data_IF_736809328909
#
_entry.id   IF_736809328909
#
_cell.length_a   1.000
_cell.length_b   1.000
_cell.length_c   1.000
_cell.angle_alpha   90.00
_cell.angle_beta   90.00
_cell.angle_gamma   90.00
#
_symmetry.space_group_name_H-M   'P 1'
#
loop_
_entity.id
_entity.type
_entity.pdbx_description
1 polymer ?
#
# COMPACT_ATOMS: atom_id res chain seq x y z
N UNK A 1 -27.21 8.40 -28.28
CA UNK A 1 -27.42 6.98 -28.15
C UNK A 1 -26.44 6.60 -27.60
N UNK A 2 -26.56 5.99 -26.33
CA UNK A 2 -25.18 5.25 -25.48
C UNK A 2 -24.85 4.88 -26.30
N UNK A 3 -23.44 4.65 -25.75
CA UNK A 3 -22.23 3.56 -26.48
C UNK A 3 -22.84 2.01 -25.22
N UNK A 4 -23.05 0.98 -25.77
CA UNK A 4 -23.48 -0.34 -25.34
C UNK A 4 -22.21 -0.59 -23.97
N UNK A 5 -22.21 -0.35 -23.18
CA UNK A 5 -21.19 -1.13 -22.28
C UNK A 5 -21.20 -2.62 -22.53
N UNK A 6 -20.00 -2.74 -22.94
CA UNK A 6 -19.29 -4.29 -22.74
C UNK A 6 -19.47 -5.10 -21.51
N UNK A 7 -19.67 -5.92 -21.34
CA UNK A 7 -19.53 -7.19 -20.18
C UNK A 7 -18.36 -6.65 -19.03
N UNK A 8 -17.05 -6.75 -19.79
CA UNK A 8 -15.82 -6.03 -19.13
C UNK A 8 -16.38 -4.54 -18.67
N UNK A 9 -17.27 -3.87 -18.96
CA UNK A 9 -17.36 -2.58 -18.23
C UNK A 9 -18.11 -2.82 -17.03
N UNK A 10 -19.38 -3.73 -17.22
CA UNK A 10 -20.13 -4.49 -15.86
C UNK A 10 -19.17 -4.70 -14.87
N UNK A 11 -18.43 -5.62 -15.44
CA UNK A 11 -17.77 -6.40 -13.65
C UNK A 11 -17.17 -5.40 -13.32
N UNK A 12 -16.28 -4.36 -14.46
CA UNK A 12 -15.40 -3.34 -13.22
C UNK A 12 -15.98 -2.81 -12.66
N UNK A 13 -17.24 -1.79 -13.44
CA UNK A 13 -18.29 -1.03 -12.97
C UNK A 13 -18.88 -1.55 -11.52
N UNK A 14 -19.60 -2.84 -11.26
CA UNK A 14 -19.62 -3.58 -10.19
C UNK A 14 -18.50 -3.96 -8.98
N UNK A 15 -17.24 -3.98 -9.85
CA UNK A 15 -17.04 -3.82 -8.82
C UNK A 15 -16.14 -2.47 -8.34
N UNK A 16 -16.34 -1.38 -8.80
CA UNK A 16 -15.53 -0.27 -8.71
C UNK A 16 -16.60 1.13 -8.68
N UNK A 17 -18.07 0.91 -8.14
CA UNK A 17 -18.91 1.73 -8.44
C UNK A 17 -18.52 2.96 -7.92
N UNK A 18 -18.68 4.80 -8.22
CA UNK A 18 -18.08 5.68 -7.68
C UNK A 18 -19.52 6.19 -7.18
N UNK A 19 -20.72 5.74 -6.70
CA UNK A 19 -21.67 6.60 -6.26
C UNK A 19 -21.93 6.74 -4.69
N UNK A 20 -21.13 6.29 -4.31
CA UNK A 20 -20.97 6.84 -2.79
C UNK A 20 -19.49 7.29 -2.54
N UNK A 21 -18.70 8.24 -2.86
CA UNK A 21 -17.57 9.04 -2.59
C UNK A 21 -17.20 9.21 -1.44
N UNK A 22 -18.04 9.43 -0.30
CA UNK A 22 -18.17 10.13 1.27
C UNK A 22 -18.40 8.43 1.95
N UNK A 23 -18.29 7.56 1.72
CA UNK A 23 -18.62 6.79 2.32
C UNK A 23 -17.04 5.61 2.08
N UNK A 24 -16.48 5.71 1.51
CA UNK A 24 -15.46 4.97 0.90
C UNK A 24 -13.89 5.62 0.77
N UNK A 25 -12.97 4.67 1.54
CA UNK A 25 -11.87 5.07 1.68
C UNK A 25 -10.93 4.69 0.44
N UNK A 26 -11.69 4.21 -0.58
CA UNK A 26 -11.79 3.42 -1.58
C UNK A 26 -11.45 4.52 -3.28
N UNK A 27 -10.83 5.64 -2.79
CA UNK A 27 -10.52 6.71 -3.92
C UNK A 27 -8.46 7.13 -4.21
N UNK A 28 -7.88 6.34 -3.82
CA UNK A 28 -6.66 5.93 -3.78
C UNK A 28 -6.21 5.39 -4.87
N UNK A 29 -5.72 6.11 -6.02
CA UNK A 29 -5.18 5.39 -7.16
C UNK A 29 -4.15 3.82 -6.59
N UNK A 30 -3.70 4.10 -5.17
CA UNK A 30 -2.98 2.45 -5.24
C UNK A 30 -3.70 1.89 -4.93
N UNK A 31 -4.82 2.00 -3.82
CA UNK A 31 -5.44 0.78 -3.24
C UNK A 31 -6.06 0.27 -4.53
N UNK A 32 -7.03 1.17 -5.32
CA UNK A 32 -6.98 0.06 -6.66
C UNK A 32 -6.36 -0.68 -7.68
N UNK A 33 -4.65 -0.13 -7.46
CA UNK A 33 -4.28 -0.63 -8.43
C UNK A 33 -3.57 -1.85 -7.25
N UNK A 34 -3.28 -1.83 -6.65
CA UNK A 34 -3.41 -3.12 -4.99
C UNK A 34 -4.32 -4.02 -5.85
N UNK A 35 -5.78 -4.28 -5.61
CA UNK A 35 -6.80 -4.80 -5.83
C UNK A 35 -6.66 -5.61 -7.53
N UNK A 36 -6.34 -4.65 -8.26
CA UNK A 36 -5.92 -4.85 -10.19
C UNK A 36 -4.87 -5.70 -9.85
N UNK A 37 -4.25 -5.64 -9.71
CA UNK A 37 -3.05 -6.36 -9.26
C UNK A 37 -3.08 -7.69 -8.43
N UNK A 38 -3.71 -7.82 -7.14
CA UNK A 38 -4.39 -8.89 -6.78
C UNK A 38 -5.16 -10.00 -7.86
N UNK A 39 -6.13 -9.58 -8.66
CA UNK A 39 -7.28 -10.05 -9.65
C UNK A 39 -5.81 -10.91 -10.65
N UNK A 40 -5.53 -9.51 -11.26
CA UNK A 40 -4.58 -10.31 -11.94
C UNK A 40 -3.05 -11.17 -11.68
N UNK A 41 -3.05 -11.68 -10.53
CA UNK A 41 -1.95 -12.40 -10.23
C UNK A 41 -0.61 -11.56 -10.20
N UNK A 42 -0.69 -10.33 -9.95
CA UNK A 42 0.95 -9.84 -10.41
C UNK A 42 1.00 -9.48 -9.21
N UNK A 43 2.15 -8.57 -8.68
CA UNK A 43 2.77 -8.04 -7.35
C UNK A 43 2.62 -6.94 -7.13
N UNK A 44 1.98 -7.11 -6.18
CA UNK A 44 0.75 -6.04 -5.88
C UNK A 44 2.06 -4.58 -5.86
N UNK A 45 2.89 -4.73 -4.50
CA UNK A 45 4.15 -4.15 -4.84
C UNK A 45 5.11 -4.30 -5.60
N UNK A 46 5.91 -3.50 -5.99
CA UNK A 46 7.07 -3.91 -6.38
C UNK A 46 8.18 -4.22 -5.53
N UNK A 47 9.23 -5.08 -6.00
CA UNK A 47 10.02 -5.62 -4.47
C UNK A 47 11.12 -4.49 -4.24
N UNK A 48 11.56 -3.64 -4.95
CA UNK A 48 12.43 -2.26 -4.74
C UNK A 48 11.90 -0.90 -3.53
N UNK A 49 10.52 -1.56 -3.78
CA UNK A 49 9.84 -0.42 -2.91
C UNK A 49 9.49 -1.02 -1.47
N UNK A 50 9.72 -2.37 -1.29
CA UNK A 50 9.79 -2.93 0.05
C UNK A 50 10.10 -2.38 1.40
N UNK A 51 11.19 -2.07 0.99
CA UNK A 51 12.07 -1.64 2.45
C UNK A 51 11.37 -0.66 3.43
N UNK A 52 10.00 -0.39 2.53
CA UNK A 52 9.46 0.85 3.73
C UNK A 52 8.35 0.29 4.49
N UNK A 53 7.55 -0.43 4.11
CA UNK A 53 6.23 -1.40 4.89
C UNK A 53 6.22 -3.04 4.68
N UNK A 54 5.98 -3.92 5.54
CA UNK A 54 5.31 -4.64 5.88
C UNK A 54 3.78 -4.35 5.06
N UNK A 55 3.80 -4.63 3.94
CA UNK A 55 1.93 -4.03 3.21
C UNK A 55 0.82 -4.17 4.09
N UNK A 56 0.63 -3.14 5.24
CA UNK A 56 -1.00 -3.53 5.58
C UNK A 56 -1.80 -3.04 4.66
N UNK A 57 -1.67 -2.78 3.19
CA UNK A 57 -2.49 -1.90 2.53
C UNK A 57 -2.73 -3.81 1.73
N UNK A 58 -2.09 -4.71 1.41
CA UNK A 58 -2.37 -5.85 1.12
C UNK A 58 -3.06 -6.29 1.58
N UNK A 59 -2.78 -6.72 3.07
CA UNK A 59 -3.91 -7.44 4.34
C UNK A 59 -5.15 -6.66 4.52
N UNK A 60 -5.34 -5.52 4.59
CA UNK A 60 -6.37 -4.83 4.66
C UNK A 60 -6.95 -4.79 3.48
N UNK A 61 -6.51 -4.48 2.07
CA UNK A 61 -7.36 -5.20 0.83
C UNK A 61 -8.08 -6.64 1.61
N UNK A 62 -7.33 -7.68 1.65
CA UNK A 62 -7.89 -8.98 1.80
C UNK A 62 -8.77 -9.16 2.86
N UNK A 63 -8.32 -8.37 3.81
CA UNK A 63 -9.77 -8.51 4.80
C UNK A 63 -10.86 -7.36 4.94
N UNK A 64 -10.79 -6.50 3.59
CA UNK A 64 -11.53 -5.51 3.10
C UNK A 64 -12.31 -6.61 2.20
N UNK A 65 -12.25 -7.25 1.37
CA UNK A 65 -12.76 -8.32 0.66
C UNK A 65 -13.50 -9.51 1.36
N UNK A 66 -13.26 -9.73 2.53
CA UNK A 66 -13.58 -10.21 3.52
C UNK A 66 -15.23 -9.41 4.95
N UNK A 67 -14.55 -8.38 4.22
CA UNK A 67 -16.45 -7.17 5.02
C UNK A 67 -17.55 -7.96 4.51
N UNK A 68 -18.50 -8.27 5.55
CA UNK A 68 -19.77 -8.89 5.16
C UNK A 68 -20.48 -8.00 3.96
N UNK A 69 -20.37 -6.64 3.91
CA UNK A 69 -21.22 -5.86 3.08
C UNK A 69 -20.58 -6.33 1.18
N UNK A 70 -19.29 -6.10 1.48
CA UNK A 70 -18.13 -6.21 0.15
C UNK A 70 -18.70 -8.12 -0.19
N UNK A 71 -18.52 -8.95 0.61
CA UNK A 71 -18.38 -10.39 0.70
C UNK A 71 -19.92 -10.09 -0.13
N UNK A 72 -21.20 -9.62 0.13
CA UNK A 72 -22.50 -9.90 0.19
C UNK A 72 -22.53 -9.20 -1.44
N UNK A 73 -21.84 -8.51 -1.64
CA UNK A 73 -22.05 -7.55 -3.27
C UNK A 73 -21.20 -8.62 -4.05
N UNK A 74 -20.31 -8.95 -3.93
CA UNK A 74 -19.64 -10.04 -4.87
C UNK A 74 -20.59 -11.10 -5.28
N UNK A 75 -21.25 -11.41 -3.92
CA UNK A 75 -21.74 -12.74 -4.06
C UNK A 75 -23.35 -12.41 -4.77
N UNK A 76 -23.92 -11.23 -4.95
CA UNK A 76 -24.78 -10.77 -5.86
C UNK A 76 -24.58 -10.35 -6.80
N UNK A 77 -23.47 -9.92 -6.90
CA UNK A 77 -22.87 -9.31 -8.82
C UNK A 77 -22.92 -10.61 -9.44
N UNK A 78 -22.19 -12.01 -8.93
CA UNK A 78 -21.85 -13.58 -9.31
C UNK A 78 -23.18 -14.24 -9.47
N UNK A 79 -24.27 -13.81 -8.74
CA UNK A 79 -25.82 -13.99 -9.07
C UNK A 79 -26.31 -13.72 -9.94
N UNK A 80 -26.06 -12.16 -10.47
CA UNK A 80 -26.95 -11.57 -10.82
C UNK A 80 -26.04 -11.94 -12.50
N UNK A 81 -25.05 -11.96 -12.49
CA UNK A 81 -24.70 -12.74 -13.95
C UNK A 81 -25.28 -14.13 -14.15
N UNK A 82 -25.14 -14.87 -13.04
CA UNK A 82 -25.88 -15.98 -12.96
C UNK A 82 -27.07 -16.00 -14.17
N UNK A 83 -27.85 -15.36 -13.14
CA UNK A 83 -29.25 -14.99 -13.76
C UNK A 83 -29.09 -14.70 -15.26
N UNK A 84 -28.66 -13.76 -15.47
CA UNK A 84 -28.36 -12.96 -16.81
C UNK A 84 -27.86 -14.22 -17.83
N UNK A 85 -26.68 -15.44 -17.16
CA UNK A 85 -26.64 -16.75 -17.99
C UNK A 85 -27.71 -17.31 -18.62
N UNK A 86 -28.75 -17.64 -17.93
CA UNK A 86 -29.52 -18.17 -17.56
C UNK A 86 -30.51 -18.00 -18.95
N UNK A 87 -30.63 -17.08 -19.26
CA UNK A 87 -31.42 -16.29 -20.57
C UNK A 87 -30.51 -15.99 -21.93
N UNK A 88 -29.13 -16.48 -21.79
CA UNK A 88 -28.19 -16.46 -22.79
C UNK A 88 -29.01 -17.00 -24.47
N UNK A 89 -30.19 -18.11 -23.86
CA UNK A 89 -30.65 -18.89 -25.22
C UNK A 89 -31.84 -17.47 -25.84
N UNK A 90 -32.72 -16.52 -24.76
CA UNK A 90 -33.21 -15.55 -25.18
C UNK A 90 -32.57 -14.35 -25.80
N UNK A 91 -31.51 -14.50 -25.40
CA UNK A 91 -30.65 -12.80 -25.73
C UNK A 91 -29.98 -13.13 -27.28
N UNK A 92 -29.55 -14.26 -27.42
CA UNK A 92 -28.53 -14.39 -28.48
C UNK A 92 -29.05 -15.74 -29.60
N UNK A 93 -30.33 -16.05 -29.48
CA UNK A 93 -31.21 -16.75 -30.41
C UNK A 93 -30.81 -18.24 -30.45
N UNK A 94 -29.51 -18.60 -29.39
CA UNK A 94 -28.80 -20.02 -29.87
C UNK A 94 -28.19 -20.86 -28.64
N UNK A 95 -28.77 -21.67 -28.17
CA UNK A 95 -28.25 -22.52 -27.20
C UNK A 95 -26.53 -23.19 -27.08
N UNK A 96 -26.09 -22.89 -25.78
CA UNK A 96 -24.48 -22.88 -25.67
C UNK A 96 -24.06 -23.66 -25.97
N UNK A 97 -23.42 -24.71 -26.98
CA UNK A 97 -23.40 -25.98 -27.22
C UNK A 97 -21.79 -26.80 -26.98
N UNK A 98 -21.24 -27.86 -26.88
CA UNK A 98 -20.33 -28.37 -26.84
C UNK A 98 -19.77 -28.56 -28.09
N UNK A 99 -18.71 -29.02 -28.74
CA UNK A 99 -18.38 -29.42 -29.50
C UNK A 99 -19.32 -30.87 -30.76
N UNK A 100 -19.46 -31.39 -29.45
CA UNK A 100 -20.74 -32.42 -29.63
C UNK A 100 -21.39 -32.21 -29.78
N UNK A 101 -22.69 -31.05 -30.06
CA UNK A 101 -23.74 -30.90 -29.47
C UNK A 101 -24.53 -30.77 -28.58
N UNK A 102 -23.92 -31.02 -27.29
CA UNK A 102 -24.52 -30.84 -25.95
C UNK A 102 -24.49 -29.79 -25.68
N UNK A 103 -26.04 -29.49 -24.93
CA UNK A 103 -26.33 -27.95 -24.19
C UNK A 103 -25.28 -27.77 -22.86
N UNK A 104 -24.72 -26.74 -22.79
CA UNK A 104 -24.09 -26.14 -21.47
C UNK A 104 -24.78 -25.63 -20.52
N UNK A 105 -24.76 -26.33 -19.64
CA UNK A 105 -25.04 -25.33 -18.08
C UNK A 105 -24.08 -24.39 -17.61
N UNK A 106 -24.07 -23.01 -18.95
CA UNK A 106 -23.35 -21.79 -18.33
C UNK A 106 -23.50 -21.34 -17.16
N UNK A 107 -24.88 -21.28 -16.60
CA UNK A 107 -24.57 -20.57 -15.25
C UNK A 107 -24.13 -21.85 -13.96
N UNK A 108 -24.41 -22.97 -14.44
CA UNK A 108 -23.61 -23.62 -13.14
C UNK A 108 -22.03 -23.69 -13.42
N UNK A 109 -21.62 -23.19 -14.63
CA UNK A 109 -20.31 -23.27 -15.10
C UNK A 109 -19.62 -21.65 -14.43
N UNK A 110 -20.46 -21.12 -14.59
CA UNK A 110 -20.02 -19.70 -14.15
C UNK A 110 -19.32 -19.64 -12.58
N UNK A 111 -20.94 -20.30 -12.15
CA UNK A 111 -20.24 -20.32 -10.51
C UNK A 111 -19.30 -21.46 -10.18
N UNK A 112 -18.90 -22.13 -11.17
CA UNK A 112 -17.74 -23.24 -10.90
C UNK A 112 -16.40 -22.39 -10.91
N UNK A 113 -16.64 -21.58 -12.67
CA UNK A 113 -15.32 -21.20 -12.40
C UNK A 113 -15.02 -19.68 -11.44
N UNK A 114 -16.00 -19.31 -10.96
CA UNK A 114 -16.03 -18.05 -10.14
C UNK A 114 -15.51 -18.48 -8.75
N UNK A 115 -15.95 -19.87 -8.35
CA UNK A 115 -15.30 -19.99 -7.31
C UNK A 115 -13.83 -20.47 -7.17
N UNK A 116 -13.12 -21.18 -8.83
CA UNK A 116 -11.54 -21.32 -9.06
C UNK A 116 -10.84 -20.25 -8.97
N UNK A 117 -12.09 -19.01 -9.42
CA UNK A 117 -11.16 -17.82 -9.21
C UNK A 117 -10.51 -17.11 -8.13
N UNK A 118 -11.61 -17.09 -7.32
CA UNK A 118 -11.48 -16.70 -5.73
C UNK A 118 -10.89 -17.13 -5.06
N UNK A 119 -10.59 -18.60 -5.64
CA UNK A 119 -9.61 -19.50 -4.25
C UNK A 119 -8.21 -19.57 -5.05
N UNK A 120 -8.20 -19.06 -6.56
CA UNK A 120 -6.50 -18.86 -6.70
C UNK A 120 -6.34 -17.50 -6.10
N UNK A 121 -7.18 -16.68 -6.38
CA UNK A 121 -6.66 -15.38 -6.03
C UNK A 121 -6.20 -15.17 -4.44
N UNK A 122 -7.29 -16.27 -3.82
CA UNK A 122 -7.25 -16.03 -2.12
C UNK A 122 -5.71 -16.92 -1.85
N UNK A 123 -5.08 -17.92 -2.57
CA UNK A 123 -3.62 -18.46 -2.54
C UNK A 123 -2.85 -17.76 -3.03
N UNK A 124 -2.90 -17.04 -3.98
CA UNK A 124 -2.08 -15.97 -4.56
C UNK A 124 -1.28 -14.76 -3.39
N UNK A 125 -2.72 -14.19 -3.16
CA UNK A 125 -2.62 -13.57 -2.06
C UNK A 125 -2.27 -13.88 -0.39
N UNK A 126 -2.12 -15.01 0.13
CA UNK A 126 -1.63 -16.22 1.16
C UNK A 126 -0.46 -16.02 0.88
N UNK A 127 0.12 -16.79 -0.43
CA UNK A 127 1.26 -17.02 -0.78
C UNK A 127 2.65 -15.96 -0.80
N UNK A 128 1.58 -15.10 -1.56
CA UNK A 128 2.74 -13.66 -1.31
C UNK A 128 2.93 -12.92 0.04
N UNK A 129 1.66 -12.53 0.85
CA UNK A 129 1.88 -12.51 2.42
C UNK A 129 2.56 -12.96 3.22
N UNK A 130 3.11 -14.49 2.74
CA UNK A 130 3.90 -15.49 3.92
C UNK A 130 4.74 -15.58 3.44
N UNK A 131 5.23 -15.46 2.02
CA UNK A 131 6.84 -14.92 1.11
C UNK A 131 7.30 -13.53 2.36
N UNK A 132 6.26 -12.77 2.22
CA UNK A 132 6.91 -10.98 2.47
C UNK A 132 7.32 -11.45 4.05
N UNK A 133 6.40 -12.10 4.57
CA UNK A 133 6.61 -12.39 6.24
C UNK A 133 8.07 -13.19 6.32
N UNK A 134 8.28 -14.11 5.67
CA UNK A 134 9.33 -14.73 5.91
C UNK A 134 10.58 -14.23 5.53
N UNK A 135 10.62 -13.07 4.92
CA UNK A 135 11.78 -12.30 4.52
C UNK A 135 11.61 -11.14 5.45
N UNK A 136 10.76 -10.75 5.94
CA UNK A 136 10.89 -9.69 7.39
C UNK A 136 11.12 -10.32 8.61
N UNK A 137 10.52 -11.61 8.82
CA UNK A 137 11.50 -12.26 9.74
C UNK A 137 12.80 -12.76 9.75
N UNK A 138 13.30 -12.87 8.75
CA UNK A 138 14.56 -13.10 8.42
C UNK A 138 15.37 -11.98 8.58
N UNK A 139 15.50 -10.82 8.26
CA UNK A 139 15.46 -9.54 8.28
C UNK A 139 15.53 -8.96 9.85
N UNK A 140 14.32 -8.90 10.53
CA UNK A 140 14.37 -9.09 11.93
C UNK A 140 15.51 -9.79 12.72
N UNK A 141 15.85 -10.82 12.23
CA UNK A 141 16.38 -12.15 13.15
C UNK A 141 17.71 -11.62 12.68
N UNK A 142 17.84 -10.94 11.80
CA UNK A 142 19.72 -10.44 11.77
C UNK A 142 19.59 -9.62 12.44
N UNK A 143 19.17 -8.34 12.54
CA UNK A 143 19.14 -7.49 12.83
C UNK A 143 18.70 -7.60 14.60
N UNK A 144 18.09 -8.41 15.23
CA UNK A 144 18.21 -8.28 16.40
C UNK A 144 19.38 -8.87 16.93
N UNK A 145 19.69 -9.95 16.29
CA UNK A 145 21.54 -10.60 16.69
C UNK A 145 22.74 -9.91 16.72
N UNK A 146 22.60 -8.72 15.53
CA UNK A 146 23.56 -7.66 15.68
C UNK A 146 23.20 -6.66 16.92
N UNK A 147 22.09 -6.39 17.16
CA UNK A 147 21.61 -5.82 18.41
C UNK A 147 21.89 -6.11 19.32
N UNK A 148 22.01 -7.19 19.42
CA UNK A 148 22.32 -7.61 20.63
C UNK A 148 24.11 -7.92 20.98
N UNK A 149 24.49 -8.70 20.11
CA UNK A 149 26.37 -8.56 20.04
C UNK A 149 26.49 -7.09 20.07
N UNK A 150 25.89 -6.35 19.47
CA UNK A 150 26.35 -4.54 19.68
C UNK A 150 26.19 -4.69 21.51
N UNK A 151 25.39 -4.49 21.70
CA UNK A 151 24.66 -4.44 23.27
C UNK A 151 26.12 -4.83 24.19
N UNK A 152 26.01 -6.00 23.79
CA UNK A 152 27.58 -7.15 24.77
C UNK A 152 28.84 -6.70 24.42
N UNK A 153 28.82 -5.95 23.43
CA UNK A 153 30.43 -4.58 23.68
C UNK A 153 30.22 -3.51 23.73
N UNK A 154 29.36 -3.02 23.79
CA UNK A 154 28.99 -1.49 24.28
C UNK A 154 29.31 -1.81 25.98
N UNK A 155 28.87 -2.77 26.50
CA UNK A 155 28.48 -2.82 27.71
C UNK A 155 29.98 -3.32 28.70
N UNK A 156 30.87 -4.19 27.58
CA UNK A 156 32.50 -4.72 27.95
C UNK A 156 33.01 -3.57 27.90
N UNK A 157 33.08 -2.77 26.64
CA UNK A 157 33.65 -1.35 26.18
C UNK A 157 33.77 -0.20 27.47
N UNK A 158 32.47 -0.01 27.71
CA UNK A 158 32.17 1.08 28.80
C UNK A 158 33.34 0.85 29.89
N UNK A 159 34.39 -0.34 30.33
CA UNK A 159 34.84 -0.58 31.42
C UNK A 159 36.43 -0.69 30.73
N UNK A 160 36.53 0.03 29.83
CA UNK A 160 37.50 0.86 28.88
C UNK A 160 37.59 2.35 28.95
N UNK A 161 38.24 2.97 29.71
CA UNK A 161 38.38 4.21 29.14
C UNK A 161 38.70 4.40 27.69
N UNK A 162 39.60 4.57 27.22
CA UNK A 162 40.13 4.55 25.79
C UNK A 162 38.71 4.44 25.13
N UNK A 163 37.65 3.19 25.30
CA UNK A 163 36.76 2.58 24.20
C UNK A 163 35.59 3.72 24.72
N UNK A 164 35.72 4.14 25.50
CA UNK A 164 34.41 5.63 25.90
C UNK A 164 35.13 6.42 24.89
N UNK A 165 36.47 7.15 25.44
CA UNK A 165 36.81 8.13 24.52
C UNK A 165 36.67 8.09 23.12
N UNK A 166 36.98 6.94 22.70
CA UNK A 166 36.45 6.76 20.93
C UNK A 166 35.41 6.97 20.78
N UNK A 167 34.69 6.26 21.63
CA UNK A 167 32.52 6.83 21.45
C UNK A 167 32.05 8.27 21.75
N UNK A 168 33.10 8.93 22.27
CA UNK A 168 32.11 9.94 22.69
C UNK A 168 32.68 11.05 21.39
N UNK A 169 33.94 10.99 20.97
CA UNK A 169 34.88 11.54 19.86
C UNK A 169 34.00 11.03 18.71
N UNK A 170 33.38 9.86 18.31
CA UNK A 170 32.71 9.44 17.66
C UNK A 170 31.49 10.03 17.87
N UNK A 171 30.12 10.25 18.54
CA UNK A 171 29.34 11.21 18.82
C UNK A 171 29.64 11.88 18.69
N UNK A 172 30.24 12.96 18.60
CA UNK A 172 30.71 14.43 18.46
C UNK A 172 30.60 14.61 16.96
N UNK A 173 31.32 13.59 16.39
CA UNK A 173 31.74 13.61 15.04
C UNK A 173 29.81 13.85 14.24
N UNK A 174 29.33 12.62 14.73
CA UNK A 174 27.92 12.80 14.77
C UNK A 174 27.06 13.25 15.03
N UNK A 175 27.35 14.09 15.95
CA UNK A 175 26.39 15.43 16.10
C UNK A 175 26.14 16.28 15.42
N UNK A 176 27.64 16.67 14.42
CA UNK A 176 27.41 17.71 13.89
C UNK A 176 27.20 16.98 12.61
N UNK A 177 27.33 15.97 12.10
CA UNK A 177 26.63 15.54 10.58
C UNK A 177 25.09 15.30 10.85
N UNK A 178 24.37 14.79 12.24
CA UNK A 178 23.30 15.22 12.30
C UNK A 178 22.96 16.63 12.32
N UNK A 179 23.41 17.32 12.74
CA UNK A 179 23.03 18.45 12.79
C UNK A 179 22.78 19.65 11.17
N UNK A 180 24.34 19.24 10.15
CA UNK A 180 23.94 19.48 8.90
C UNK A 180 22.76 18.86 8.29
N UNK A 181 22.21 17.66 8.26
CA UNK A 181 21.30 16.88 7.94
C UNK A 181 19.90 17.33 8.62
N UNK A 182 19.89 18.06 9.74
CA UNK A 182 18.44 18.70 10.20
C UNK A 182 18.30 20.26 9.24
N UNK A 183 19.45 20.97 9.40
CA UNK A 183 19.40 21.64 8.63
C UNK A 183 19.05 21.84 7.09
N UNK A 184 19.35 21.12 6.34
CA UNK A 184 19.22 20.68 5.08
C UNK A 184 17.78 19.94 5.47
N UNK A 185 16.86 19.30 6.33
CA UNK A 185 15.65 18.96 6.26
C UNK A 185 14.83 20.31 6.58
N UNK A 186 15.23 21.13 7.45
CA UNK A 186 14.18 22.36 7.74
C UNK A 186 14.28 23.01 6.91
N UNK A 187 15.27 23.35 5.48
CA UNK A 187 15.49 24.26 4.59
C UNK A 187 14.12 23.27 3.65
N UNK A 188 14.51 21.91 3.69
CA UNK A 188 13.54 20.94 2.27
C UNK A 188 11.85 21.30 3.14
N UNK A 189 11.58 21.02 4.36
CA UNK A 189 10.10 21.53 4.81
C UNK A 189 9.99 22.85 4.62
N UNK A 190 10.01 23.97 4.48
CA UNK A 190 10.11 24.88 4.38
C UNK A 190 9.89 25.58 2.68
N UNK A 191 10.52 24.96 1.90
CA UNK A 191 10.97 24.89 0.44
C UNK A 191 8.90 23.55 0.35
N UNK A 192 8.78 22.78 1.02
CA UNK A 192 7.82 21.77 0.62
C UNK A 192 6.63 22.73 0.90
N UNK A 193 6.55 23.75 2.11
CA UNK A 193 5.62 24.48 3.46
C UNK A 193 4.99 25.76 1.80
N UNK A 194 5.99 25.85 0.48
CA UNK A 194 5.78 27.11 0.03
C UNK A 194 5.35 26.87 -0.96
N UNK A 195 5.43 25.56 -1.55
CA UNK A 195 5.04 24.80 -2.75
C UNK A 195 3.64 24.10 -2.25
N UNK A 196 3.18 23.52 -1.20
CA UNK A 196 1.71 23.69 -0.61
C UNK A 196 1.22 24.75 -0.14
N UNK A 197 1.86 25.97 -0.15
CA UNK A 197 0.99 27.43 -0.11
C UNK A 197 0.53 27.58 -1.17
N UNK A 198 1.21 27.74 -2.24
CA UNK A 198 0.95 28.15 -3.16
C UNK A 198 -0.39 26.96 -4.10
N UNK A 199 -0.06 25.95 -3.65
CA UNK A 199 -1.30 25.11 -4.56
C UNK A 199 -2.35 25.39 -4.43
N UNK A 200 -2.28 25.34 -2.71
CA UNK A 200 -3.87 25.27 -1.93
C UNK A 200 -4.28 27.16 -2.08
N UNK A 201 -3.43 28.05 -2.54
CA UNK A 201 -3.95 29.36 -2.92
C UNK A 201 -4.40 29.52 -4.29
N UNK A 202 -3.71 28.21 -5.07
CA UNK A 202 -4.32 28.30 -6.86
C UNK A 202 -5.76 27.62 -6.46
N UNK A 203 -5.90 26.83 -5.83
CA UNK A 203 -7.18 25.92 -5.35
C UNK A 203 -8.43 26.64 -4.85
N UNK A 204 -8.05 27.01 -3.83
CA UNK A 204 -8.92 27.78 -3.23
C UNK A 204 -9.04 29.50 -4.45
N UNK A 205 -8.44 29.63 -5.14
CA UNK A 205 -9.22 30.85 -5.79
C UNK A 205 -10.30 30.11 -7.10
N UNK A 206 -9.70 28.99 -7.56
CA UNK A 206 -10.64 28.35 -8.67
C UNK A 206 -12.10 28.05 -7.46
N UNK A 207 -12.23 27.55 -6.07
CA UNK A 207 -13.41 27.24 -5.91
C UNK A 207 -14.23 28.42 -5.41
N UNK A 208 -13.50 29.82 -5.37
CA UNK A 208 -14.66 30.99 -5.00
C UNK A 208 -14.97 32.15 -6.07
N UNK A 209 -14.25 31.22 -7.09
CA UNK A 209 -14.21 32.38 -8.87
C UNK A 209 -15.94 32.02 -8.99
N UNK A 210 -17.20 33.36 -9.83
CA UNK A 210 -17.72 32.52 -10.45
C UNK A 210 -17.82 31.41 -11.87
N UNK A 211 -18.86 30.41 -11.89
CA UNK A 211 -18.65 29.69 -13.27
C UNK A 211 -17.80 30.52 -14.46
N UNK A 212 -18.52 31.64 -14.71
CA UNK A 212 -17.82 31.87 -16.25
C UNK A 212 -16.51 32.24 -16.57
N UNK A 213 -15.88 32.68 -15.19
CA UNK A 213 -14.76 32.58 -14.89
C UNK A 213 -13.88 31.68 -14.46
N UNK A 214 -14.11 30.82 -14.20
CA UNK A 214 -13.75 29.43 -13.72
C UNK A 214 -13.62 28.57 -15.34
N UNK A 215 -14.39 28.94 -16.30
CA UNK A 215 -13.75 28.96 -17.82
C UNK A 215 -12.48 29.36 -17.95
N UNK A 216 -12.19 30.37 -17.78
CA UNK A 216 -11.00 30.88 -18.09
C UNK A 216 -9.89 30.60 -17.32
N UNK A 217 -10.18 29.90 -15.62
CA UNK A 217 -9.27 29.73 -14.73
C UNK A 217 -9.06 28.04 -14.92
N UNK A 218 -10.03 27.70 -16.12
CA UNK A 218 -9.69 25.89 -16.36
C UNK A 218 -8.58 26.25 -17.26
N UNK A 219 -7.98 27.26 -18.11
CA UNK A 219 -6.86 27.87 -18.64
C UNK A 219 -5.49 27.54 -18.17
N UNK A 220 -5.79 27.75 -17.11
CA UNK A 220 -4.50 27.56 -15.09
C UNK A 220 -4.34 26.60 -14.60
N UNK A 221 -5.09 25.55 -15.35
CA UNK A 221 -5.03 24.17 -14.93
C UNK A 221 -3.71 23.51 -15.43
N UNK A 222 -3.14 23.83 -16.44
CA UNK A 222 -1.59 23.64 -16.48
C UNK A 222 -0.84 24.24 -15.73
N UNK A 223 -1.12 25.59 -15.14
CA UNK A 223 -0.34 26.05 -14.20
C UNK A 223 -0.31 24.91 -12.47
N UNK A 224 -1.53 24.63 -12.27
CA UNK A 224 -1.91 23.91 -11.34
C UNK A 224 -1.15 22.56 -11.31
N UNK A 225 -1.28 21.69 -12.56
CA UNK A 225 -0.39 20.48 -12.81
C UNK A 225 1.06 20.86 -12.58
N UNK A 226 1.37 21.60 -12.99
CA UNK A 226 3.21 22.42 -13.03
C UNK A 226 2.80 22.36 -11.46
N UNK A 227 2.40 23.07 -10.33
CA UNK A 227 2.81 23.72 -9.13
C UNK A 227 2.72 22.26 -8.55
N UNK A 228 1.76 21.20 -8.76
CA UNK A 228 1.70 20.16 -8.43
C UNK A 228 2.89 19.16 -8.33
N UNK A 229 3.22 18.98 -9.94
CA UNK A 229 4.82 18.65 -10.19
C UNK A 229 5.82 19.43 -9.01
N UNK A 230 6.24 20.31 -8.78
CA UNK A 230 7.06 21.17 -8.15
C UNK A 230 6.42 20.69 -6.47
N UNK A 231 5.72 20.85 -6.40
CA UNK A 231 5.19 19.82 -4.72
C UNK A 231 5.63 18.90 -4.39
N UNK A 232 5.20 17.71 -5.17
CA UNK A 232 5.48 16.23 -5.15
C UNK A 232 7.25 16.23 -5.39
N UNK A 233 8.02 17.06 -6.30
CA UNK A 233 9.36 17.33 -6.21
C UNK A 233 9.68 17.77 -5.08
N UNK A 234 9.12 18.99 -4.08
CA UNK A 234 9.99 19.38 -2.99
C UNK A 234 9.82 18.25 -1.92
N UNK A 235 8.26 17.56 -1.86
CA UNK A 235 7.97 16.54 -1.02
C UNK A 235 9.00 15.56 -0.79
N UNK A 236 9.36 14.75 -2.09
CA UNK A 236 10.30 13.94 -2.03
C UNK A 236 11.81 14.80 -1.51
N UNK A 237 12.15 15.30 -2.13
CA UNK A 237 13.50 16.39 -1.25
C UNK A 237 13.37 16.03 0.13
N UNK A 238 12.13 17.08 0.44
CA UNK A 238 12.21 16.68 2.26
C UNK A 238 12.32 15.43 2.69
N UNK A 239 11.18 14.20 2.01
CA UNK A 239 11.67 12.81 2.60
C UNK A 239 13.33 12.62 2.62
N UNK A 240 13.73 12.81 1.57
CA UNK A 240 15.20 12.22 1.20
C UNK A 240 16.10 12.89 1.95
N UNK A 241 15.84 14.15 2.66
CA UNK A 241 16.55 14.91 3.31
C UNK A 241 16.59 14.33 5.25
N UNK A 242 14.80 14.47 5.64
CA UNK A 242 14.67 13.46 6.41
C UNK A 242 15.48 11.97 6.76
N UNK A 243 15.35 11.02 5.30
CA UNK A 243 15.65 9.50 5.84
C UNK A 243 17.51 10.01 6.01
N UNK A 244 18.42 10.23 5.16
CA UNK A 244 19.04 11.14 5.66
C UNK A 244 19.62 11.50 6.74
N UNK A 245 18.71 12.56 7.28
CA UNK A 245 19.03 12.74 8.75
C UNK A 245 18.69 11.34 9.90
N UNK A 246 17.53 10.54 9.68
CA UNK A 246 17.52 9.18 10.12
C UNK A 246 18.19 8.73 10.41
N UNK A 247 18.94 8.25 9.12
CA UNK A 247 20.22 7.69 9.61
C UNK A 247 21.21 7.78 10.12
N UNK A 248 21.77 8.74 10.20
CA UNK A 248 22.77 9.58 10.74
C UNK A 248 22.36 9.62 12.28
N UNK A 249 21.23 9.39 12.80
CA UNK A 249 20.14 9.49 13.97
C UNK A 249 20.91 7.95 14.67
N UNK A 250 20.28 6.97 13.64
CA UNK A 250 20.75 5.49 13.96
C UNK A 250 21.99 5.52 13.93
N UNK A 251 22.95 6.10 13.52
CA UNK A 251 24.39 5.42 13.19
C UNK A 251 24.89 5.84 14.71
N UNK A 252 23.61 6.88 15.22
CA UNK A 252 24.81 7.12 16.65
C UNK A 252 23.80 6.77 17.98
N UNK A 253 22.32 6.04 17.72
CA UNK A 253 21.88 5.22 18.42
C UNK A 253 22.57 4.19 18.49
N UNK A 254 23.50 3.73 17.57
CA UNK A 254 24.18 2.19 18.01
C UNK A 254 25.47 2.54 18.86
N UNK A 255 25.71 3.71 19.36
CA UNK A 255 26.55 3.48 20.14
C UNK A 255 26.61 3.84 21.61
N UNK A 256 24.84 3.51 22.18
CA UNK A 256 24.96 4.14 23.18
C UNK A 256 23.91 2.59 24.36
N UNK A 257 24.35 1.90 25.01
CA UNK A 257 23.62 0.46 25.49
C UNK A 257 22.36 0.71 25.83
N UNK A 258 21.81 1.88 26.28
CA UNK A 258 20.54 2.48 26.96
C UNK A 258 19.39 2.42 25.48
N UNK A 259 20.48 2.68 24.49
CA UNK A 259 19.45 3.51 23.61
C UNK A 259 19.79 1.56 22.60
N UNK A 260 20.13 1.52 22.57
CA UNK A 260 20.68 -0.26 21.42
C UNK A 260 19.80 -1.14 22.61
N UNK A 261 19.37 -0.78 23.82
CA UNK A 261 18.25 -1.88 24.67
C UNK A 261 17.08 -1.12 24.21
N UNK A 262 16.49 0.04 23.62
CA UNK A 262 15.56 0.37 23.16
C UNK A 262 15.24 0.04 21.75
N UNK A 263 16.28 -0.07 21.19
CA UNK A 263 16.18 -0.76 19.85
C UNK A 263 15.37 -2.21 19.52
N UNK A 264 16.52 -3.16 21.02
CA UNK A 264 16.27 -4.33 20.72
C UNK A 264 14.38 -4.48 21.61
N UNK A 265 14.06 -3.87 22.28
CA UNK A 265 12.73 -3.78 22.63
C UNK A 265 11.65 -3.22 22.02
N UNK A 266 12.14 -2.66 20.56
CA UNK A 266 11.14 -2.23 19.73
C UNK A 266 11.10 -3.61 18.51
N UNK A 267 12.53 -3.92 18.27
CA UNK A 267 12.63 -5.33 17.05
C UNK A 267 11.92 -6.54 17.56
N UNK A 268 11.66 -6.35 19.01
CA UNK A 268 10.95 -7.60 19.57
C UNK A 268 9.20 -7.10 19.40
N UNK A 269 8.91 -5.91 19.81
CA UNK A 269 7.59 -5.29 19.99
C UNK A 269 7.24 -5.87 18.28
N UNK A 270 8.29 -5.74 17.00
CA UNK A 270 7.84 -5.36 15.64
C UNK A 270 7.48 -7.26 15.75
N UNK A 271 8.23 -7.83 15.58
CA UNK A 271 8.25 -9.33 15.59
C UNK A 271 7.20 -9.74 16.30
N UNK A 272 6.43 -9.24 17.13
CA UNK A 272 5.29 -9.96 18.11
C UNK A 272 3.95 -9.13 17.08
N UNK A 273 4.16 -8.38 16.33
CA UNK A 273 3.61 -7.71 15.71
C UNK A 273 3.56 -8.62 13.97
N UNK A 274 4.57 -8.88 13.66
CA UNK A 274 4.31 -9.56 12.93
C UNK A 274 4.27 -11.37 13.18
N UNK A 275 4.54 -11.95 14.25
CA UNK A 275 3.58 -13.29 14.44
C UNK A 275 1.83 -12.96 14.22
N UNK A 276 1.46 -11.55 15.17
CA UNK A 276 -0.23 -11.51 14.96
C UNK A 276 -0.63 -11.49 13.45
N UNK A 277 0.21 -10.44 12.16
CA UNK A 277 0.26 -10.57 11.00
C UNK A 277 -0.17 -11.66 10.51
N UNK A 278 0.94 -12.69 10.63
CA UNK A 278 1.04 -14.25 10.48
C UNK A 278 -0.53 -14.98 10.83
N UNK A 279 -0.76 -14.93 11.86
CA UNK A 279 -2.29 -15.35 12.19
C UNK A 279 -2.27 -14.77 11.83
N UNK A 280 -2.89 -13.52 11.17
CA UNK A 280 -4.17 -12.83 10.37
C UNK A 280 -4.27 -13.60 9.10
N UNK A 281 -3.22 -13.59 8.08
CA UNK A 281 -3.09 -13.98 7.00
C UNK A 281 -3.42 -15.17 6.70
N UNK A 282 -3.24 -16.01 7.76
CA UNK A 282 -4.13 -17.41 7.90
C UNK A 282 -5.60 -17.68 7.77
N UNK A 283 -6.36 -16.31 8.30
CA UNK A 283 -7.88 -16.55 9.21
C UNK A 283 -7.88 -15.94 7.24
N UNK A 284 -7.31 -15.71 6.27
CA UNK A 284 -7.85 -14.70 4.97
C UNK A 284 -8.83 -15.84 4.42
N UNK A 285 -9.79 -15.82 3.96
CA UNK A 285 -10.57 -16.12 3.24
C UNK A 285 -11.57 -15.59 1.92
N UNK A 286 -11.15 -15.97 0.64
CA UNK A 286 -12.19 -15.19 0.15
C UNK A 286 -13.60 -15.57 0.19
N UNK A 287 -14.57 -14.61 -0.17
CA UNK A 287 -16.05 -14.89 -0.41
C UNK A 287 -16.17 -16.38 -1.49
N UNK A 288 -17.62 -17.46 -1.17
CA UNK A 288 -17.80 -18.04 -2.29
C UNK A 288 -18.52 -17.91 -3.52
N UNK A 289 -18.43 -18.32 -4.56
CA UNK A 289 -20.14 -17.33 -5.44
C UNK A 289 -20.82 -18.74 -5.03
N UNK A 290 -22.20 -18.15 -4.94
CA UNK A 290 -23.57 -18.56 -4.97
C UNK A 290 -24.76 -18.46 -6.00
#
# INVERSE_FOLDING_TARGET
MGKRRTINDLVFEALGSSFNRKDFVLCEKEINSYKEKLWSKSSPVDKEKLEDYLDHATLATLKYLEHPTVSARMQNDVKHLKIELRNIKQITGKDVTTTAGQILDVPSLWVEFMNEQLAAVEKFGKDWLNERIKEAETLYASHMNFLKKKLVQLKHDEKKPAAVKDRDNKTNKLMLEVKQKMNAANKAVRDEDAARKVVKDIEDKIDKEPKQAQKIAIRKKEDLEGKKKLLDSAEKVHLEALKAKSLKDREMHILWPQAVQTLIDNAKAVQDQLAAYKLAVAKVKMPKAA
#
